data_IF_318255876982
#
_entry.id   IF_318255876982
#
_cell.length_a   1.000
_cell.length_b   1.000
_cell.length_c   1.000
_cell.angle_alpha   90.00
_cell.angle_beta   90.00
_cell.angle_gamma   90.00
#
_symmetry.space_group_name_H-M   'P 1'
#
loop_
_entity.id
_entity.type
_entity.pdbx_description
1 polymer ?
#
# COMPACT_ATOMS: atom_id res chain seq x y z
N UNK A 1 -11.62 -12.67 -35.03
CA UNK A 1 -13.14 -12.87 -34.67
C UNK A 1 -13.20 -14.54 -33.88
N UNK A 2 -12.77 -13.58 -31.96
CA UNK A 2 -12.93 -14.90 -31.53
C UNK A 2 -13.46 -13.77 -29.91
N UNK A 3 -14.90 -14.20 -29.84
CA UNK A 3 -15.48 -13.15 -28.81
C UNK A 3 -14.88 -13.50 -27.40
N UNK A 4 -14.13 -13.07 -26.54
CA UNK A 4 -15.04 -14.09 -25.08
C UNK A 4 -15.41 -12.86 -24.60
N UNK A 5 -16.26 -13.05 -23.23
CA UNK A 5 -17.21 -12.46 -22.76
C UNK A 5 -16.95 -12.42 -21.56
N UNK A 6 -16.63 -10.75 -21.02
CA UNK A 6 -16.77 -10.60 -20.13
C UNK A 6 -18.03 -10.55 -19.06
N UNK A 7 -17.82 -10.90 -18.20
CA UNK A 7 -19.32 -10.83 -17.48
C UNK A 7 -20.13 -9.31 -17.48
N UNK A 8 -20.95 -8.46 -17.87
CA UNK A 8 -21.58 -7.40 -17.93
C UNK A 8 -21.86 -7.49 -16.71
N UNK A 9 -21.71 -6.69 -15.47
CA UNK A 9 -22.39 -6.92 -13.92
C UNK A 9 -21.92 -7.81 -12.95
N UNK A 10 -20.18 -7.35 -12.54
CA UNK A 10 -20.15 -6.91 -11.06
C UNK A 10 -20.15 -5.97 -10.23
N UNK A 11 -21.90 -6.07 -10.22
CA UNK A 11 -21.89 -4.30 -9.22
C UNK A 11 -21.34 -5.03 -8.12
N UNK A 12 -20.35 -3.76 -7.55
CA UNK A 12 -20.02 -4.26 -6.16
C UNK A 12 -20.65 -2.82 -5.50
N UNK A 13 -21.61 -3.61 -4.54
CA UNK A 13 -22.41 -2.55 -3.52
C UNK A 13 -22.10 -2.97 -2.66
N UNK A 14 -21.24 -1.95 -2.05
CA UNK A 14 -21.24 -1.98 -0.57
C UNK A 14 -21.76 -0.59 0.01
N UNK A 15 -22.09 -0.83 1.46
CA UNK A 15 -22.85 0.22 2.01
C UNK A 15 -22.35 1.33 2.11
N UNK A 16 -22.65 2.73 1.98
CA UNK A 16 -22.38 3.82 2.72
C UNK A 16 -22.23 4.20 4.06
N UNK A 17 -21.06 4.12 4.88
CA UNK A 17 -20.93 4.62 6.36
C UNK A 17 -19.69 5.25 5.90
N UNK A 18 -19.48 6.51 6.57
CA UNK A 18 -18.83 7.80 6.11
C UNK A 18 -17.17 7.47 7.14
N UNK A 19 -16.58 7.05 7.16
CA UNK A 19 -15.22 7.46 7.40
C UNK A 19 -14.21 7.63 5.96
N UNK A 20 -13.21 8.61 6.25
CA UNK A 20 -12.25 8.87 5.01
C UNK A 20 -11.60 7.78 5.24
N UNK A 21 -11.93 6.81 4.05
CA UNK A 21 -10.94 5.45 3.58
C UNK A 21 -10.99 5.78 2.32
N UNK A 22 -9.71 5.59 1.74
CA UNK A 22 -9.34 4.86 0.59
C UNK A 22 -9.83 3.90 -0.22
N UNK A 23 -11.46 4.60 -0.86
CA UNK A 23 -12.46 3.22 -0.94
C UNK A 23 -11.95 2.39 -1.82
N UNK A 24 -11.36 3.27 -3.33
CA UNK A 24 -10.74 1.90 -4.26
C UNK A 24 -9.39 2.66 -4.80
N UNK A 25 -8.59 1.70 -5.13
CA UNK A 25 -7.04 1.71 -5.72
C UNK A 25 -6.89 1.25 -6.77
N UNK A 26 -6.36 1.09 -7.83
CA UNK A 26 -5.86 0.36 -8.59
C UNK A 26 -4.26 0.40 -9.07
N UNK A 27 -3.44 -0.59 -9.44
CA UNK A 27 -2.11 -0.89 -9.69
C UNK A 27 -1.87 -0.07 -10.93
N UNK A 28 -0.79 0.58 -11.03
CA UNK A 28 -0.36 0.96 -12.92
C UNK A 28 0.44 0.35 -12.95
N UNK A 29 0.97 0.56 -14.74
CA UNK A 29 1.84 -0.65 -15.46
C UNK A 29 2.65 -0.11 -15.68
N UNK A 30 3.77 -0.50 -16.16
CA UNK A 30 5.02 -0.38 -16.49
C UNK A 30 5.75 0.62 -17.52
N UNK A 31 4.71 1.41 -18.41
CA UNK A 31 4.78 2.38 -19.68
C UNK A 31 4.03 3.12 -19.27
N UNK A 32 4.34 5.14 -19.69
CA UNK A 32 3.55 5.79 -19.27
C UNK A 32 2.13 5.73 -19.79
N UNK A 33 2.21 5.21 -21.06
CA UNK A 33 1.21 5.61 -22.12
C UNK A 33 -0.17 4.38 -21.58
N UNK A 34 0.15 2.82 -20.99
CA UNK A 34 -0.85 2.39 -20.28
C UNK A 34 -1.05 2.53 -19.17
N UNK A 35 0.08 2.79 -18.30
CA UNK A 35 0.06 3.31 -16.94
C UNK A 35 -1.17 5.11 -16.77
N UNK A 36 -1.60 5.64 -17.90
CA UNK A 36 -2.42 7.01 -18.51
C UNK A 36 -3.52 6.06 -18.31
N UNK A 37 -3.63 5.34 -19.50
CA UNK A 37 -5.31 4.37 -20.15
C UNK A 37 -5.95 3.50 -18.69
N UNK A 38 -4.81 2.92 -17.61
CA UNK A 38 -5.20 2.11 -16.52
C UNK A 38 -6.12 3.70 -15.68
N UNK A 39 -5.37 4.66 -15.52
CA UNK A 39 -5.99 5.63 -14.53
C UNK A 39 -7.21 6.39 -14.81
N UNK A 40 -7.25 6.34 -16.23
CA UNK A 40 -8.77 6.56 -16.76
C UNK A 40 -10.03 5.53 -16.47
N UNK A 41 -9.04 4.34 -16.64
CA UNK A 41 -9.81 2.92 -16.60
C UNK A 41 -10.91 3.16 -15.12
N UNK A 42 -9.88 2.97 -14.69
CA UNK A 42 -10.08 2.67 -12.93
C UNK A 42 -10.62 4.34 -12.32
N UNK A 43 -10.27 5.58 -12.98
CA UNK A 43 -11.30 6.81 -12.86
C UNK A 43 -13.03 6.25 -13.46
N UNK A 44 -13.20 6.20 -14.67
CA UNK A 44 -14.65 5.39 -14.79
C UNK A 44 -14.83 4.09 -14.41
N UNK A 45 -14.31 3.51 -13.20
CA UNK A 45 -14.66 2.52 -12.64
C UNK A 45 -15.51 2.85 -10.94
N UNK A 46 -15.08 4.14 -11.47
CA UNK A 46 -15.11 5.39 -9.88
C UNK A 46 -14.52 4.82 -8.57
N UNK A 47 -12.55 4.71 -9.22
CA UNK A 47 -11.60 4.85 -8.27
C UNK A 47 -11.32 5.86 -7.85
N UNK A 48 -11.14 6.54 -6.27
CA UNK A 48 -10.94 7.69 -5.49
C UNK A 48 -9.53 7.94 -5.94
N UNK A 49 -8.72 6.89 -6.03
CA UNK A 49 -7.16 7.59 -6.17
C UNK A 49 -6.58 5.75 -6.82
N UNK A 50 -5.05 6.44 -7.75
CA UNK A 50 -4.92 5.59 -8.30
C UNK A 50 -3.02 5.35 -7.76
N UNK A 51 -2.43 3.97 -7.82
CA UNK A 51 -1.17 4.26 -7.56
C UNK A 51 -0.18 3.13 -8.31
N UNK A 52 0.98 3.75 -8.17
CA UNK A 52 1.95 3.67 -9.55
C UNK A 52 3.08 3.21 -8.87
N UNK A 53 3.88 2.05 -9.41
CA UNK A 53 5.01 1.59 -9.04
C UNK A 53 5.84 2.58 -10.58
N UNK A 54 7.21 2.80 -9.69
CA UNK A 54 8.20 2.88 -10.88
C UNK A 54 7.96 2.34 -11.69
N UNK A 55 8.66 2.49 -13.22
CA UNK A 55 9.12 1.89 -14.31
C UNK A 55 10.56 0.97 -14.26
N UNK A 56 10.41 -0.72 -14.05
CA UNK A 56 11.71 -1.29 -13.63
C UNK A 56 12.42 -2.59 -14.16
N UNK A 57 11.54 -2.52 -15.36
CA UNK A 57 12.05 -3.43 -16.16
C UNK A 57 13.73 -3.04 -17.13
N UNK A 58 13.86 -1.87 -17.14
CA UNK A 58 15.03 -1.60 -17.84
C UNK A 58 15.55 -0.31 -17.02
N UNK A 59 15.87 -0.99 -15.51
CA UNK A 59 16.48 -0.19 -14.45
C UNK A 59 17.99 -0.11 -15.29
N UNK A 60 18.35 -1.17 -15.46
CA UNK A 60 19.78 -1.10 -16.02
C UNK A 60 20.42 -0.34 -16.92
N UNK A 61 19.46 -0.14 -17.84
CA UNK A 61 19.44 0.56 -19.29
C UNK A 61 19.54 2.53 -19.18
N UNK A 62 18.66 2.67 -17.36
CA UNK A 62 18.41 3.71 -16.70
C UNK A 62 19.39 4.69 -15.74
N UNK A 63 20.47 3.86 -15.66
CA UNK A 63 21.31 4.05 -15.03
C UNK A 63 21.62 5.40 -14.40
N UNK A 64 22.39 6.05 -16.21
CA UNK A 64 22.63 7.16 -16.24
C UNK A 64 21.41 8.32 -15.89
N UNK A 65 20.23 8.21 -16.05
CA UNK A 65 19.33 9.37 -15.83
C UNK A 65 18.18 8.60 -14.84
N UNK A 66 18.48 8.02 -14.44
CA UNK A 66 17.60 6.63 -13.45
C UNK A 66 16.20 7.61 -12.80
N UNK A 67 16.86 8.99 -11.85
CA UNK A 67 16.14 9.50 -11.26
C UNK A 67 14.77 10.68 -12.29
N UNK A 68 15.99 11.31 -13.33
CA UNK A 68 15.20 11.56 -14.19
C UNK A 68 13.74 11.27 -14.70
N UNK A 69 14.35 10.05 -15.49
CA UNK A 69 13.15 9.26 -16.02
C UNK A 69 12.49 8.62 -15.02
N UNK A 70 12.37 8.58 -13.87
CA UNK A 70 11.38 7.72 -12.97
C UNK A 70 10.56 9.41 -12.47
N UNK A 71 11.02 10.83 -12.36
CA UNK A 71 10.31 11.77 -12.19
C UNK A 71 9.39 12.50 -13.33
N UNK A 72 9.80 12.59 -14.80
CA UNK A 72 9.19 12.49 -15.82
C UNK A 72 8.23 11.49 -15.91
N UNK A 73 8.35 10.64 -15.76
CA UNK A 73 7.32 9.42 -15.69
C UNK A 73 6.13 9.51 -15.03
N UNK A 74 6.39 10.32 -12.99
CA UNK A 74 5.39 10.29 -12.70
C UNK A 74 4.55 11.62 -12.92
N UNK A 75 5.44 12.60 -13.35
CA UNK A 75 4.85 13.86 -13.68
C UNK A 75 4.01 13.47 -14.57
N UNK A 76 4.09 13.10 -15.77
CA UNK A 76 3.63 12.98 -16.72
C UNK A 76 2.06 11.64 -16.94
N UNK A 77 2.32 11.30 -15.98
CA UNK A 77 1.35 10.10 -15.62
C UNK A 77 0.29 11.37 -14.10
N UNK A 78 0.77 11.77 -14.29
CA UNK A 78 -0.09 12.89 -12.90
C UNK A 78 -0.49 13.72 -13.70
N UNK A 79 0.27 14.36 -14.74
CA UNK A 79 -0.66 15.54 -15.19
C UNK A 79 -1.75 14.68 -16.26
N UNK A 80 -1.81 13.69 -16.74
CA UNK A 80 -2.96 12.93 -17.32
C UNK A 80 -3.93 12.11 -16.84
N UNK A 81 -3.72 11.94 -15.64
CA UNK A 81 -4.78 10.74 -14.42
C UNK A 81 -5.44 11.80 -14.20
N UNK A 82 -6.97 11.23 -14.38
CA UNK A 82 -8.12 12.08 -13.52
C UNK A 82 -8.42 12.17 -12.44
N UNK A 83 -8.05 10.89 -12.11
CA UNK A 83 -8.30 11.03 -10.13
C UNK A 83 -6.52 11.17 -9.66
N UNK A 84 -6.55 11.69 -8.46
CA UNK A 84 -5.07 12.01 -7.70
C UNK A 84 -4.41 10.31 -7.40
N UNK A 85 -2.68 10.22 -7.60
CA UNK A 85 -1.76 9.43 -7.45
C UNK A 85 -0.78 9.09 -6.36
N UNK A 86 -1.39 7.85 -6.21
CA UNK A 86 0.28 7.70 -5.38
C UNK A 86 1.52 7.37 -5.96
N UNK A 87 2.72 7.60 -5.89
CA UNK A 87 3.63 6.82 -5.81
C UNK A 87 4.29 5.65 -4.77
N UNK A 88 4.48 4.47 -5.24
CA UNK A 88 4.53 3.21 -4.81
C UNK A 88 5.98 2.88 -5.00
N UNK A 89 6.66 2.73 -3.93
CA UNK A 89 8.25 2.34 -3.71
C UNK A 89 7.85 1.39 -3.11
N UNK A 90 9.04 -0.43 -4.12
CA UNK A 90 8.54 -1.43 -3.62
C UNK A 90 9.90 -2.21 -4.53
N UNK A 91 10.95 -1.81 -4.18
CA UNK A 91 12.30 -2.57 -4.26
C UNK A 91 12.31 -4.10 -5.00
N UNK A 92 11.88 -4.98 -3.85
CA UNK A 92 11.85 -6.13 -4.19
C UNK A 92 10.97 -6.47 -5.83
N UNK A 93 9.96 -5.68 -6.45
CA UNK A 93 9.19 -5.95 -7.44
C UNK A 93 9.62 -5.26 -8.67
N UNK A 94 10.63 -4.47 -8.14
CA UNK A 94 10.95 -3.12 -9.22
C UNK A 94 12.40 -3.18 -9.51
N UNK A 95 13.08 -4.59 -9.70
CA UNK A 95 14.35 -5.35 -9.85
C UNK A 95 15.31 -3.86 -9.49
N UNK A 96 14.76 -3.75 -7.61
CA UNK A 96 16.12 -3.16 -6.66
C UNK A 96 15.89 -1.86 -7.05
N UNK A 97 14.88 -1.15 -7.78
CA UNK A 97 14.97 0.61 -7.93
C UNK A 97 14.19 0.66 -6.59
N UNK A 98 14.98 1.62 -5.53
CA UNK A 98 14.69 2.45 -4.34
C UNK A 98 14.38 3.72 -4.76
N UNK A 99 13.44 4.24 -4.49
CA UNK A 99 13.22 5.96 -4.31
C UNK A 99 13.65 6.10 -2.89
N UNK A 100 14.94 7.48 -3.60
CA UNK A 100 15.66 8.28 -2.53
C UNK A 100 14.61 9.22 -2.15
N UNK A 101 14.64 10.16 -0.60
CA UNK A 101 13.59 11.09 -0.23
C UNK A 101 13.51 12.20 -0.99
N UNK A 102 14.94 12.46 -1.80
CA UNK A 102 14.89 13.74 -2.38
C UNK A 102 14.19 13.53 -3.93
N UNK A 103 14.54 12.57 -4.37
CA UNK A 103 13.59 12.05 -5.60
C UNK A 103 12.01 12.23 -5.38
N UNK A 104 11.37 11.64 -4.33
CA UNK A 104 10.24 11.70 -3.93
C UNK A 104 9.43 13.31 -3.72
N UNK A 105 9.96 13.84 -3.01
CA UNK A 105 10.21 15.34 -2.81
C UNK A 105 10.06 15.95 -3.69
N UNK A 106 10.75 15.80 -4.65
CA UNK A 106 11.36 16.45 -6.24
C UNK A 106 9.67 16.09 -6.59
N UNK A 107 9.08 15.31 -6.77
CA UNK A 107 8.01 14.99 -7.68
C UNK A 107 7.19 15.55 -6.93
N UNK A 108 6.67 15.22 -5.43
CA UNK A 108 5.62 15.87 -4.74
C UNK A 108 5.64 17.44 -5.11
N UNK A 109 6.87 18.26 -5.45
CA UNK A 109 6.87 19.58 -5.57
C UNK A 109 6.13 19.43 -6.68
N UNK A 110 6.85 18.89 -7.68
CA UNK A 110 6.48 19.16 -9.58
C UNK A 110 5.00 18.04 -9.81
N UNK A 111 4.56 17.39 -9.16
CA UNK A 111 3.38 17.03 -9.62
C UNK A 111 2.05 17.24 -8.44
N UNK A 112 1.35 17.98 -8.95
CA UNK A 112 -0.06 19.04 -7.84
C UNK A 112 -0.81 17.46 -7.70
N UNK A 113 -0.83 16.52 -8.78
CA UNK A 113 -1.99 15.52 -9.17
C UNK A 113 -1.65 14.21 -8.27
N UNK A 114 -0.51 14.67 -7.17
CA UNK A 114 0.00 13.28 -6.43
C UNK A 114 -0.38 13.29 -5.04
N UNK A 115 -0.63 12.84 -4.40
CA UNK A 115 -1.66 12.73 -3.19
C UNK A 115 -0.53 11.98 -2.08
N UNK A 116 0.42 11.27 -2.18
CA UNK A 116 1.54 10.71 -1.53
C UNK A 116 1.99 9.99 -2.37
N UNK A 117 2.80 9.05 -1.15
CA UNK A 117 3.81 7.73 -1.49
C UNK A 117 3.12 6.93 -0.55
N UNK A 118 2.70 5.07 -1.23
CA UNK A 118 3.18 3.58 -0.51
C UNK A 118 4.95 3.37 -0.20
N UNK A 119 5.54 3.24 0.95
CA UNK A 119 6.69 2.95 0.96
C UNK A 119 6.94 1.01 1.83
N UNK A 120 7.08 0.58 0.62
CA UNK A 120 7.38 -0.93 0.77
C UNK A 120 8.71 -0.80 0.78
N UNK A 121 9.45 -0.70 1.63
CA UNK A 121 10.95 -0.58 1.67
C UNK A 121 11.86 -0.58 3.34
N UNK A 122 10.63 -1.07 3.91
CA UNK A 122 11.21 -1.00 5.65
C UNK A 122 12.40 0.03 6.35
N UNK A 123 12.31 1.01 5.11
CA UNK A 123 13.19 2.46 5.82
C UNK A 123 12.24 3.26 6.30
N UNK A 124 12.78 3.47 7.97
CA UNK A 124 11.73 4.33 8.88
C UNK A 124 12.22 5.85 8.63
N UNK A 125 13.57 5.87 8.68
CA UNK A 125 14.36 6.75 8.39
C UNK A 125 14.18 7.84 7.19
N UNK A 126 13.75 6.95 5.93
CA UNK A 126 13.14 7.53 4.63
C UNK A 126 12.07 8.25 4.57
N UNK A 127 11.19 7.56 5.75
CA UNK A 127 9.76 7.60 6.04
C UNK A 127 9.74 9.53 6.98
N UNK A 128 10.37 8.94 7.99
CA UNK A 128 10.94 10.65 8.76
C UNK A 128 11.54 11.55 7.56
N UNK A 129 12.33 11.26 7.05
CA UNK A 129 13.07 12.61 6.10
C UNK A 129 11.60 13.04 5.22
N UNK A 130 10.33 12.46 5.11
CA UNK A 130 9.99 13.08 3.76
C UNK A 130 8.74 13.20 4.74
N UNK A 131 8.14 12.72 5.85
CA UNK A 131 7.30 13.06 6.72
C UNK A 131 7.24 14.85 7.53
N UNK A 132 8.57 15.12 7.54
CA UNK A 132 9.18 16.10 8.62
C UNK A 132 9.40 17.10 7.19
N UNK A 133 8.74 17.13 6.48
CA UNK A 133 8.25 18.41 5.04
C UNK A 133 7.23 18.06 4.59
N UNK A 134 6.58 17.28 4.19
CA UNK A 134 5.40 17.58 4.02
C UNK A 134 4.03 17.40 4.99
N UNK A 135 4.48 17.31 5.81
CA UNK A 135 3.54 17.80 7.26
C UNK A 135 3.80 18.84 7.51
N UNK A 136 4.45 19.64 7.10
CA UNK A 136 4.73 21.25 7.06
C UNK A 136 3.48 21.73 6.56
N UNK A 137 2.78 22.99 7.24
CA UNK A 137 2.02 23.58 6.89
C UNK A 137 2.67 24.63 5.76
N UNK A 138 4.03 24.49 5.76
CA UNK A 138 4.44 25.76 4.66
C UNK A 138 4.26 24.97 3.13
N UNK A 139 4.35 23.52 3.70
CA UNK A 139 4.26 22.36 2.06
C UNK A 139 3.37 22.84 1.55
N UNK A 140 1.86 22.30 2.54
CA UNK A 140 1.15 22.45 1.72
C UNK A 140 0.28 23.80 1.02
N UNK A 141 1.04 25.15 1.50
CA UNK A 141 0.72 26.12 1.05
C UNK A 141 1.88 26.81 -0.16
N UNK A 142 3.11 25.73 -0.41
CA UNK A 142 3.82 26.16 -1.16
C UNK A 142 4.00 25.66 -2.40
N UNK A 143 3.13 23.67 -2.19
CA UNK A 143 3.08 23.08 -3.17
C UNK A 143 1.25 22.44 -3.01
N UNK A 144 0.63 23.25 -3.29
CA UNK A 144 -1.17 22.55 -3.31
C UNK A 144 -1.28 21.54 -4.31
N UNK A 145 -1.63 20.56 -3.44
CA UNK A 145 -2.47 18.87 -4.33
C UNK A 145 -3.73 20.08 -5.20
N UNK A 146 -4.07 19.18 -6.34
CA UNK A 146 -4.77 19.36 -7.20
C UNK A 146 -6.12 18.89 -6.73
N UNK A 147 -6.45 18.13 -5.82
CA UNK A 147 -7.47 18.03 -5.29
C UNK A 147 -7.30 18.35 -3.59
N UNK A 148 -7.70 19.41 -2.92
CA UNK A 148 -7.65 19.64 -1.63
C UNK A 148 -7.98 19.03 -0.60
N UNK A 149 -9.21 17.92 -0.60
CA UNK A 149 -8.96 16.51 0.04
C UNK A 149 -8.23 15.84 0.11
N UNK A 150 -7.64 15.66 -0.57
CA UNK A 150 -6.24 14.74 -0.93
C UNK A 150 -4.79 15.13 -0.88
N UNK A 151 -4.93 16.05 0.51
CA UNK A 151 -3.63 16.27 1.12
C UNK A 151 -2.11 15.14 1.10
N UNK A 152 -0.59 15.44 0.80
CA UNK A 152 0.23 14.46 0.46
C UNK A 152 0.60 13.80 1.47
N UNK A 153 0.20 12.37 1.64
CA UNK A 153 0.36 11.27 2.43
C UNK A 153 1.54 10.31 2.09
N UNK A 154 2.24 9.79 3.18
CA UNK A 154 3.37 8.70 3.49
C UNK A 154 2.66 7.80 4.25
N UNK A 155 2.32 6.41 3.68
CA UNK A 155 1.93 5.66 3.75
C UNK A 155 2.81 4.54 3.64
N UNK A 156 3.59 3.47 5.28
CA UNK A 156 3.39 2.40 5.32
C UNK A 156 3.01 1.46 4.21
N UNK A 157 3.88 0.50 3.51
CA UNK A 157 3.75 -0.75 2.72
C UNK A 157 3.65 -1.89 3.67
N UNK A 158 4.11 -1.92 4.90
CA UNK A 158 4.13 -2.96 5.90
C UNK A 158 3.36 -2.42 7.25
N UNK A 159 2.98 -3.06 8.13
CA UNK A 159 2.38 -2.76 9.47
C UNK A 159 3.02 -3.31 10.37
N UNK A 160 4.24 -4.32 10.21
CA UNK A 160 4.98 -4.23 11.37
C UNK A 160 5.56 -3.11 12.64
N UNK A 161 5.83 -2.42 11.39
CA UNK A 161 6.71 -0.90 12.22
C UNK A 161 5.42 -0.02 12.13
N UNK A 162 4.64 -0.25 12.08
CA UNK A 162 3.30 1.01 12.36
C UNK A 162 3.67 1.91 12.91
N UNK A 163 3.95 1.67 14.68
CA UNK A 163 3.99 2.24 15.58
C UNK A 163 5.34 3.35 15.46
N UNK A 164 6.44 2.78 15.05
CA UNK A 164 7.78 4.06 14.83
C UNK A 164 7.17 5.01 13.92
N UNK A 165 6.62 4.62 13.11
CA UNK A 165 6.42 5.08 11.44
C UNK A 165 5.46 6.11 11.61
N UNK A 166 4.37 5.67 12.98
CA UNK A 166 3.20 6.77 13.24
C UNK A 166 3.85 7.83 14.28
N UNK A 167 4.79 7.88 14.98
CA UNK A 167 5.72 8.65 16.10
C UNK A 167 6.38 9.24 14.74
N UNK A 168 6.83 8.53 13.74
CA UNK A 168 7.23 9.89 12.77
C UNK A 168 6.42 10.19 11.60
N UNK A 169 5.43 10.74 12.09
CA UNK A 169 4.44 11.17 11.41
C UNK A 169 3.52 10.55 9.76
N UNK A 170 3.81 8.93 9.84
CA UNK A 170 3.22 8.29 9.09
C UNK A 170 1.49 8.35 8.81
N UNK A 171 0.81 8.26 8.17
CA UNK A 171 -0.38 8.39 8.40
C UNK A 171 -1.38 6.83 8.05
N UNK A 172 -0.57 5.78 7.99
CA UNK A 172 -0.81 4.66 8.43
C UNK A 172 -0.77 3.93 7.41
N UNK A 173 -0.67 2.19 6.72
CA UNK A 173 -0.53 1.21 6.55
C UNK A 173 -1.00 0.76 5.04
N UNK A 174 -1.12 0.73 3.92
CA UNK A 174 -1.85 -0.25 2.99
C UNK A 174 -1.01 -1.74 3.30
N UNK A 175 -1.26 -2.84 4.16
CA UNK A 175 -0.61 -3.73 4.14
C UNK A 175 -1.56 -5.03 3.52
N UNK A 176 -0.69 -6.49 3.45
CA UNK A 176 -1.52 -7.23 2.95
C UNK A 176 -2.36 -7.77 4.14
N UNK A 177 -1.56 -8.09 5.46
CA UNK A 177 -2.05 -8.38 6.34
C UNK A 177 -3.47 -8.41 6.75
N UNK A 178 -3.88 -6.93 6.29
CA UNK A 178 -5.23 -6.82 6.34
C UNK A 178 -6.40 -7.46 5.76
N UNK A 179 -6.08 -8.14 4.95
CA UNK A 179 -7.27 -9.17 3.95
C UNK A 179 -7.29 -10.47 4.84
N UNK A 180 -6.62 -10.90 5.95
CA UNK A 180 -7.15 -12.18 6.91
C UNK A 180 -7.18 -11.40 8.24
N UNK A 181 -6.60 -10.54 8.59
CA UNK A 181 -6.54 -9.69 9.99
C UNK A 181 -7.51 -8.59 10.05
N UNK A 182 -8.19 -7.61 9.36
CA UNK A 182 -8.45 -6.78 9.52
C UNK A 182 -8.75 -5.82 10.61
N UNK A 183 -9.63 -6.30 11.26
CA UNK A 183 -9.84 -5.98 12.39
C UNK A 183 -8.61 -5.35 13.72
N UNK A 184 -7.89 -6.18 13.55
CA UNK A 184 -6.02 -6.32 14.13
C UNK A 184 -5.70 -4.99 13.75
N UNK A 185 -5.15 -4.87 12.39
CA UNK A 185 -4.74 -3.85 11.77
C UNK A 185 -5.57 -2.48 12.09
N UNK A 186 -7.24 -2.11 12.33
CA UNK A 186 -7.55 -1.08 12.75
C UNK A 186 -7.32 -0.72 13.76
N UNK A 187 -7.53 -1.61 14.77
CA UNK A 187 -7.32 -1.89 16.08
C UNK A 187 -5.74 -1.17 16.68
N UNK A 188 -4.91 -1.69 15.85
CA UNK A 188 -3.25 -1.10 15.93
C UNK A 188 -3.45 -0.19 15.50
N UNK A 189 -3.85 0.06 14.46
CA UNK A 189 -3.95 1.82 14.02
C UNK A 189 -4.27 2.67 14.77
N UNK A 190 -5.48 2.44 15.57
CA UNK A 190 -6.14 3.32 16.67
C UNK A 190 -5.20 3.60 17.84
N UNK A 191 -4.91 2.14 18.32
CA UNK A 191 -3.56 2.25 19.56
C UNK A 191 -2.54 3.42 19.27
N UNK A 192 -1.86 3.19 18.01
CA UNK A 192 -0.77 3.96 17.38
C UNK A 192 -1.29 5.17 17.43
N UNK A 193 -2.51 5.71 18.02
CA UNK A 193 -2.94 7.22 18.30
C UNK A 193 -2.26 7.78 19.64
N UNK A 194 -2.08 6.54 20.71
CA UNK A 194 -1.91 6.51 21.80
C UNK A 194 -0.74 7.36 22.39
N UNK A 195 -1.00 8.14 23.47
CA UNK A 195 0.15 9.22 24.09
C UNK A 195 1.55 8.09 24.35
N UNK A 196 2.28 8.40 24.45
CA UNK A 196 3.58 7.51 25.11
C UNK A 196 3.89 7.71 26.25
N UNK A 197 3.99 6.10 26.75
CA UNK A 197 4.00 5.81 28.38
C UNK A 197 2.60 5.58 28.94
N UNK A 198 1.45 5.59 27.89
CA UNK A 198 -0.35 5.53 28.26
C UNK A 198 -0.43 3.94 28.64
N UNK A 199 -1.26 3.08 29.33
CA UNK A 199 -1.31 2.04 29.02
C UNK A 199 -2.13 1.26 27.51
N UNK A 200 -2.47 2.36 26.60
CA UNK A 200 -3.42 2.00 25.28
C UNK A 200 -1.69 1.97 24.38
N UNK A 201 -0.55 3.03 24.85
CA UNK A 201 0.73 2.51 24.02
C UNK A 201 1.62 1.15 24.16
N UNK A 202 1.33 0.75 25.43
CA UNK A 202 1.75 -0.09 25.92
C UNK A 202 1.16 -1.49 25.23
N UNK A 203 -0.24 -1.35 25.19
CA UNK A 203 -1.02 -2.25 24.07
C UNK A 203 -0.31 -2.15 22.79
N UNK A 204 -0.25 -1.00 22.21
CA UNK A 204 0.04 -0.78 20.94
C UNK A 204 1.62 -1.67 20.05
N UNK A 205 2.52 -1.50 21.59
CA UNK A 205 3.40 -2.31 21.72
C UNK A 205 3.40 -3.42 21.25
N UNK A 206 2.61 -4.27 22.44
CA UNK A 206 2.21 -5.62 22.21
C UNK A 206 1.80 -6.42 21.02
N UNK A 207 1.01 -4.78 20.50
CA UNK A 207 -0.23 -5.63 19.25
C UNK A 207 0.72 -5.32 17.68
N UNK A 208 2.08 -4.62 18.12
CA UNK A 208 3.25 -4.60 17.28
C UNK A 208 3.92 -6.36 17.27
N UNK A 209 3.99 -6.64 18.58
CA UNK A 209 5.00 -7.18 18.30
C UNK A 209 3.96 -8.63 17.69
N UNK A 210 2.53 -9.08 17.93
CA UNK A 210 1.99 -9.55 17.30
C UNK A 210 1.77 -10.26 15.99
N UNK A 211 1.74 -8.71 15.60
CA UNK A 211 1.44 -8.34 13.98
C UNK A 211 3.06 -9.04 13.25
N UNK A 212 4.13 -7.85 13.66
CA UNK A 212 5.26 -8.32 13.34
C UNK A 212 5.77 -9.86 12.93
N UNK A 213 5.50 -10.81 14.14
CA UNK A 213 5.85 -12.43 14.00
C UNK A 213 4.71 -12.74 13.26
N UNK A 214 3.57 -12.37 12.71
CA UNK A 214 2.78 -12.85 11.67
C UNK A 214 2.74 -12.40 10.24
N UNK A 215 3.36 -11.28 10.40
CA UNK A 215 3.59 -10.45 9.36
C UNK A 215 4.97 -11.04 8.59
N UNK A 216 5.74 -11.46 9.62
CA UNK A 216 7.09 -11.94 9.14
C UNK A 216 7.07 -13.70 8.71
N UNK A 217 6.10 -14.55 9.13
CA UNK A 217 5.75 -15.43 8.41
C UNK A 217 4.70 -15.49 7.21
N UNK A 218 3.70 -14.84 7.05
CA UNK A 218 3.05 -14.82 6.32
C UNK A 218 3.42 -13.80 4.79
N UNK A 219 4.73 -13.31 4.80
CA UNK A 219 5.73 -13.24 3.27
C UNK A 219 5.93 -13.82 3.19
N UNK A 220 6.87 -14.79 4.30
CA UNK A 220 7.79 -15.54 3.68
C UNK A 220 7.12 -16.78 3.06
N UNK A 221 6.28 -16.85 2.48
CA UNK A 221 5.50 -18.49 2.72
C UNK A 221 4.83 -18.56 1.69
N UNK A 222 4.50 -16.55 1.20
CA UNK A 222 3.72 -16.68 -0.48
C UNK A 222 2.33 -17.58 -0.54
N UNK A 223 1.39 -16.42 0.35
CA UNK A 223 -0.01 -18.06 0.60
C UNK A 223 -0.82 -16.95 0.85
N UNK A 224 -0.91 -15.72 0.68
CA UNK A 224 -2.03 -14.68 1.10
C UNK A 224 -3.43 -15.48 0.41
N UNK A 225 -3.45 -16.08 -0.77
CA UNK A 225 -4.45 -16.18 -1.59
C UNK A 225 -5.12 -17.62 -0.96
N UNK A 226 -4.22 -18.43 -0.41
CA UNK A 226 -4.34 -19.62 0.44
C UNK A 226 -5.18 -19.32 1.58
N UNK A 227 -4.63 -18.56 2.51
CA UNK A 227 -5.10 -17.74 3.54
C UNK A 227 -6.58 -17.81 3.22
N UNK A 228 -7.08 -16.33 2.78
CA UNK A 228 -8.21 -15.87 2.42
C UNK A 228 -9.14 -17.22 1.92
N UNK A 229 -9.02 -18.16 1.24
CA UNK A 229 -9.52 -19.46 0.76
C UNK A 229 -9.98 -20.15 2.12
N UNK A 230 -8.89 -20.37 2.49
CA UNK A 230 -8.73 -21.61 4.11
C UNK A 230 -9.70 -20.57 5.01
N UNK A 231 -9.65 -19.37 5.27
CA UNK A 231 -10.22 -18.56 6.57
C UNK A 231 -11.84 -18.53 6.09
N UNK A 232 -11.70 -17.98 4.60
CA UNK A 232 -12.94 -17.46 4.03
C UNK A 232 -13.85 -17.74 3.31
N UNK A 233 -13.22 -18.83 2.07
CA UNK A 233 -13.40 -19.56 1.24
C UNK A 233 -13.41 -19.19 0.08
N UNK A 234 -13.13 -17.54 0.09
CA UNK A 234 -12.63 -16.80 -1.48
C UNK A 234 -11.62 -16.85 -1.64
N UNK A 235 -10.96 -15.80 -2.70
CA UNK A 235 -9.61 -15.67 -3.51
C UNK A 235 -9.14 -16.84 -4.70
N UNK A 236 -9.65 -17.90 -4.45
CA UNK A 236 -9.32 -18.78 -5.26
C UNK A 236 -7.22 -18.90 -5.97
N UNK A 237 -6.98 -19.64 -6.69
CA UNK A 237 -5.68 -19.98 -6.97
C UNK A 237 -5.15 -18.27 -7.17
N UNK A 238 -3.85 -18.66 -7.13
CA UNK A 238 -3.16 -17.40 -7.84
C UNK A 238 -2.86 -17.71 -9.44
N UNK A 239 -2.82 -16.37 -10.16
CA UNK A 239 -3.23 -16.24 -11.88
C UNK A 239 -1.69 -17.07 -12.20
N UNK A 240 -1.28 -18.13 -13.05
CA UNK A 240 -0.31 -18.44 -13.86
C UNK A 240 0.43 -17.38 -14.03
N UNK A 241 1.92 -17.35 -13.92
CA UNK A 241 2.85 -18.41 -13.70
C UNK A 241 2.77 -18.76 -12.38
N UNK A 242 2.71 -17.76 -11.14
CA UNK A 242 1.90 -17.93 -10.02
C UNK A 242 1.78 -19.67 -9.62
N UNK A 243 2.30 -20.29 -8.80
CA UNK A 243 1.72 -21.38 -8.65
C UNK A 243 0.53 -21.69 -7.33
N UNK A 244 -0.19 -22.18 -7.55
CA UNK A 244 -0.97 -22.48 -5.88
C UNK A 244 0.09 -23.18 -4.83
N UNK A 245 -0.67 -22.62 -3.99
CA UNK A 245 0.75 -23.39 -2.69
C UNK A 245 0.24 -24.99 -2.25
N UNK A 246 1.36 -25.58 -2.26
CA UNK A 246 0.70 -26.77 -1.54
C UNK A 246 0.22 -27.32 -0.10
N UNK A 247 -0.74 -28.51 -0.66
CA UNK A 247 -1.38 -28.51 0.91
C UNK A 247 -0.97 -28.51 1.69
N UNK A 248 0.10 -29.31 1.96
CA UNK A 248 0.67 -29.31 2.74
C UNK A 248 1.31 -28.40 3.91
N UNK A 249 2.09 -27.66 2.94
CA UNK A 249 2.75 -26.38 3.39
C UNK A 249 1.84 -25.54 3.79
N UNK A 250 0.28 -25.24 3.13
CA UNK A 250 -0.85 -24.91 3.55
C UNK A 250 -0.87 -24.88 4.75
N UNK A 251 -1.31 -25.86 5.24
CA UNK A 251 -1.89 -26.52 6.40
C UNK A 251 -0.61 -26.54 7.95
N UNK A 252 0.97 -26.07 7.37
CA UNK A 252 1.78 -26.04 8.23
C UNK A 252 1.17 -24.38 8.20
N UNK A 253 1.02 -23.80 7.80
CA UNK A 253 1.12 -21.94 7.90
C UNK A 253 -0.35 -21.84 8.47
N UNK A 254 -1.40 -22.57 8.79
CA UNK A 254 -2.67 -22.44 9.43
C UNK A 254 -2.02 -23.31 11.13
N UNK A 255 -1.29 -24.05 10.97
CA UNK A 255 -0.32 -24.52 12.14
C UNK A 255 0.44 -23.68 12.94
N UNK A 256 1.19 -22.59 12.00
CA UNK A 256 2.06 -21.30 12.55
C UNK A 256 1.71 -20.87 13.91
N UNK A 257 2.40 -20.69 15.29
CA UNK A 257 2.09 -20.07 16.69
C UNK A 257 1.38 -18.62 16.26
N UNK A 258 2.42 -17.75 15.67
CA UNK A 258 2.28 -16.69 15.15
C UNK A 258 0.93 -16.42 14.59
N UNK A 259 0.63 -17.14 13.32
CA UNK A 259 -0.50 -17.12 12.71
C UNK A 259 -1.70 -17.12 13.62
N UNK A 260 -1.73 -18.39 14.12
CA UNK A 260 -3.10 -18.69 15.63
C UNK A 260 -3.07 -17.90 16.30
N UNK A 261 -2.18 -17.31 17.20
CA UNK A 261 -1.82 -15.98 18.18
C UNK A 261 -2.96 -15.07 17.89
N UNK A 262 -2.38 -14.28 16.36
CA UNK A 262 -2.70 -13.47 15.05
C UNK A 262 -4.55 -13.75 15.35
N UNK A 263 -5.16 -14.77 14.53
CA UNK A 263 -6.35 -15.28 14.13
C UNK A 263 -7.08 -15.42 15.50
N UNK A 264 -6.37 -15.76 16.72
CA UNK A 264 -7.30 -15.84 17.72
C UNK A 264 -7.57 -14.03 18.37
N UNK A 265 -6.40 -13.35 18.46
CA UNK A 265 -6.57 -12.04 19.11
C UNK A 265 -7.79 -11.09 17.68
N UNK A 266 -7.81 -11.59 16.53
CA UNK A 266 -8.52 -11.32 15.29
C UNK A 266 -9.66 -11.26 15.31
N UNK A 267 -10.11 -12.59 16.27
CA UNK A 267 -11.51 -13.05 16.21
C UNK A 267 -12.40 -12.75 17.79
N UNK A 268 -11.15 -12.24 18.73
CA UNK A 268 -11.61 -11.45 19.51
C UNK A 268 -12.07 -10.17 20.21
N UNK A 269 -11.47 -9.69 18.67
CA UNK A 269 -11.98 -7.91 18.18
C UNK A 269 -13.46 -7.84 17.99
N UNK A 270 -14.26 -6.87 18.44
CA UNK A 270 -15.56 -6.37 17.82
C UNK A 270 -15.30 -5.86 16.48
#
# INVERSE_FOLDING_TARGET
MIQSRAPKNAHCSYSQHEKPSMKRTSSMSRSTRETIQLAHSAAKSGADFAIALPPGYYAGALVANYMLAIKNYFIKVAAESPIPGMIYNFPAVTSGIDMQSDLILSIAKSAPNICGIKLTCGAVGKLTRITSIVNEQSFATEYPRKVETAPFRVIDGFIDFLLPSMAAGSSGAITGLANFAPKTCVRFWELCQAVPGSGSYAEAQRVQNLIANADGVAIKIGGMKMLLNRLFGYGGEPRRPLMPMEKERGDLVMEEKYIKDLLEFERGLK
#
